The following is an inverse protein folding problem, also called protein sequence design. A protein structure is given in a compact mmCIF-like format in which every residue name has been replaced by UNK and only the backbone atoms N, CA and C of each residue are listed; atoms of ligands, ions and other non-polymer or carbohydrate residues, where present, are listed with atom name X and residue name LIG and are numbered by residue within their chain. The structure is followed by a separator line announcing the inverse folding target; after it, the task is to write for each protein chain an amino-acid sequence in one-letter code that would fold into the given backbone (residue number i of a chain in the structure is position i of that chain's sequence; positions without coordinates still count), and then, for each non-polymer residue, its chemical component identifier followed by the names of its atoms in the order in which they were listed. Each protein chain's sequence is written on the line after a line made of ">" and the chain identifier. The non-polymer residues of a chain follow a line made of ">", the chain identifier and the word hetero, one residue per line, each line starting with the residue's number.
data_IF_427068756329
#
_entry.id   IF_427068756329
#
_cell.length_a   1.000
_cell.length_b   1.000
_cell.length_c   1.000
_cell.angle_alpha   90.00
_cell.angle_beta   90.00
_cell.angle_gamma   90.00
#
_symmetry.space_group_name_H-M   'P 1'
#
loop_
_entity.id
_entity.type
_entity.pdbx_description
1 polymer ?
#
# COMPACT_ATOMS: atom_id res chain seq x y z
N UNK A 1 6.31 -50.20 -31.72
CA UNK A 1 6.49 -48.82 -30.97
C UNK A 1 5.53 -48.00 -31.31
N UNK A 2 4.75 -47.87 -29.81
CA UNK A 2 3.68 -46.95 -29.29
C UNK A 2 4.15 -45.33 -29.11
N UNK A 3 4.15 -44.35 -29.66
CA UNK A 3 4.71 -43.53 -29.27
C UNK A 3 3.46 -42.75 -28.99
N UNK A 4 3.97 -42.66 -27.31
CA UNK A 4 2.92 -42.21 -26.43
C UNK A 4 2.92 -40.83 -26.61
N UNK A 5 1.82 -40.27 -27.94
CA UNK A 5 1.57 -39.06 -27.99
C UNK A 5 0.95 -38.40 -26.85
N UNK A 6 1.58 -37.35 -25.79
CA UNK A 6 0.96 -37.09 -24.76
C UNK A 6 0.08 -35.82 -25.26
N UNK A 7 -1.07 -35.86 -25.64
CA UNK A 7 -2.36 -34.83 -26.48
C UNK A 7 -2.37 -33.77 -25.29
N UNK A 8 -1.51 -33.33 -24.78
CA UNK A 8 -1.54 -32.13 -23.27
C UNK A 8 -2.23 -30.71 -24.39
N UNK A 9 -1.68 -30.76 -25.95
CA UNK A 9 -2.01 -29.63 -26.44
C UNK A 9 -2.70 -29.31 -27.67
N UNK A 10 -3.62 -29.70 -28.15
CA UNK A 10 -4.62 -28.93 -29.17
C UNK A 10 -5.01 -28.18 -28.20
N UNK A 11 -5.24 -27.03 -28.41
CA UNK A 11 -6.56 -25.81 -27.93
C UNK A 11 -7.58 -26.31 -28.29
N UNK A 12 -8.18 -27.18 -28.45
CA UNK A 12 -9.96 -27.55 -28.47
C UNK A 12 -10.70 -27.37 -27.39
N UNK A 13 -10.08 -27.07 -26.16
CA UNK A 13 -11.36 -26.85 -25.34
C UNK A 13 -11.55 -25.25 -25.33
N UNK A 14 -13.03 -25.27 -25.39
CA UNK A 14 -13.39 -23.44 -25.16
C UNK A 14 -13.16 -23.12 -23.87
N UNK A 15 -13.18 -24.11 -22.73
CA UNK A 15 -12.96 -23.82 -21.24
C UNK A 15 -11.43 -23.27 -21.10
N UNK A 16 -10.92 -23.56 -21.85
CA UNK A 16 -9.28 -23.20 -21.10
C UNK A 16 -9.08 -21.37 -21.65
N UNK A 17 -9.77 -21.16 -23.04
CA UNK A 17 -10.26 -19.50 -23.51
C UNK A 17 -10.80 -18.72 -22.66
N UNK A 18 -11.88 -19.57 -22.28
CA UNK A 18 -13.01 -19.05 -21.50
C UNK A 18 -12.21 -18.83 -20.04
N UNK A 19 -11.66 -19.62 -19.19
CA UNK A 19 -10.79 -19.19 -18.00
C UNK A 19 -10.15 -18.33 -18.35
N UNK A 20 -9.08 -18.11 -19.57
CA UNK A 20 -8.42 -17.06 -19.43
C UNK A 20 -8.80 -15.83 -19.27
N UNK A 21 -9.96 -15.60 -20.80
CA UNK A 21 -10.76 -14.54 -20.55
C UNK A 21 -11.20 -13.79 -19.46
N UNK A 22 -11.76 -14.88 -18.51
CA UNK A 22 -12.47 -14.66 -17.29
C UNK A 22 -11.35 -13.94 -16.62
N UNK A 23 -9.71 -14.51 -16.08
CA UNK A 23 -9.14 -13.87 -15.05
C UNK A 23 -8.39 -13.27 -16.01
N UNK A 24 -8.25 -12.86 -16.79
CA UNK A 24 -7.81 -11.19 -17.13
C UNK A 24 -9.09 -10.36 -17.42
N UNK A 25 -10.20 -10.22 -17.58
CA UNK A 25 -11.73 -9.86 -17.07
C UNK A 25 -11.71 -9.15 -15.69
N UNK A 26 -11.44 -10.23 -14.90
CA UNK A 26 -11.09 -10.04 -13.18
C UNK A 26 -10.15 -8.70 -12.89
N UNK A 27 -8.93 -9.49 -13.49
CA UNK A 27 -7.43 -8.29 -13.24
C UNK A 27 -7.71 -6.81 -13.63
N UNK A 28 -8.86 -6.57 -15.17
CA UNK A 28 -8.75 -5.63 -15.64
C UNK A 28 -9.86 -4.79 -14.95
N UNK A 29 -11.70 -5.28 -13.96
CA UNK A 29 -12.02 -4.54 -13.04
C UNK A 29 -11.29 -3.71 -11.85
N UNK A 30 -10.49 -5.12 -10.86
CA UNK A 30 -9.46 -4.41 -10.33
C UNK A 30 -8.24 -4.24 -10.66
N UNK A 31 -8.18 -3.47 -12.02
CA UNK A 31 -7.43 -2.48 -12.65
C UNK A 31 -8.12 -1.12 -12.23
N UNK A 32 -9.12 -1.60 -13.18
CA UNK A 32 -10.07 0.14 -12.91
C UNK A 32 -10.07 0.38 -11.49
N UNK A 33 -10.51 -0.80 -10.74
CA UNK A 33 -11.14 0.01 -9.13
C UNK A 33 -9.86 0.70 -8.66
N UNK A 34 -8.37 0.40 -8.28
CA UNK A 34 -7.32 0.83 -8.20
C UNK A 34 -6.50 2.20 -8.77
N UNK A 35 -7.11 2.40 -9.87
CA UNK A 35 -6.63 3.23 -10.80
C UNK A 35 -7.68 4.47 -10.51
N UNK A 36 -8.62 4.10 -10.26
CA UNK A 36 -9.89 5.24 -9.43
C UNK A 36 -9.27 5.54 -8.51
N UNK A 37 -9.04 4.66 -6.91
CA UNK A 37 -8.59 5.09 -5.94
C UNK A 37 -7.45 5.90 -6.15
N UNK A 38 -6.28 5.46 -6.81
CA UNK A 38 -4.72 5.86 -7.42
C UNK A 38 -5.60 7.43 -7.75
N UNK A 39 -5.90 8.14 -8.84
CA UNK A 39 -6.63 9.49 -9.40
C UNK A 39 -6.94 10.16 -8.50
N UNK A 40 -7.95 9.42 -7.76
CA UNK A 40 -8.46 10.30 -6.44
C UNK A 40 -7.41 10.59 -5.32
N UNK A 41 -6.80 10.04 -4.84
CA UNK A 41 -5.56 10.33 -4.27
C UNK A 41 -4.69 11.67 -4.97
N UNK A 42 -4.61 11.24 -6.39
CA UNK A 42 -3.61 12.63 -6.80
C UNK A 42 -3.95 13.87 -7.15
N UNK A 43 -5.66 13.73 -7.34
CA UNK A 43 -6.16 15.17 -7.73
C UNK A 43 -6.97 15.71 -6.24
N UNK A 44 -6.48 14.88 -5.18
CA UNK A 44 -6.35 15.67 -3.61
C UNK A 44 -5.36 16.32 -3.81
N UNK A 45 -4.25 15.03 -4.15
CA UNK A 45 -2.77 15.95 -4.04
C UNK A 45 -2.34 17.25 -5.12
N UNK A 46 -3.12 17.72 -6.78
CA UNK A 46 -3.04 18.56 -7.03
C UNK A 46 -3.34 19.36 -6.46
N UNK A 47 -4.53 19.36 -5.97
CA UNK A 47 -5.23 20.57 -4.76
C UNK A 47 -4.64 21.22 -3.90
N UNK A 48 -3.27 20.59 -3.48
CA UNK A 48 -2.02 21.09 -2.40
C UNK A 48 -1.13 21.59 -2.93
N UNK A 49 -0.53 22.24 -3.48
CA UNK A 49 0.46 22.51 -4.25
C UNK A 49 2.24 22.46 -3.64
N UNK A 50 2.05 22.30 -1.95
CA UNK A 50 2.65 21.37 -0.88
C UNK A 50 3.28 20.29 -1.43
N UNK A 51 2.41 19.51 -1.54
CA UNK A 51 2.84 17.69 -2.16
C UNK A 51 3.79 17.63 -3.45
N UNK A 52 4.13 18.48 -3.87
CA UNK A 52 4.95 18.05 -4.70
C UNK A 52 6.44 18.23 -4.34
N UNK A 53 6.90 18.81 -3.32
CA UNK A 53 8.76 18.80 -3.17
C UNK A 53 9.11 17.58 -2.55
N UNK A 54 8.28 16.67 -2.22
CA UNK A 54 8.88 15.39 -1.04
C UNK A 54 9.11 14.21 -2.31
N UNK A 55 10.28 14.26 -2.53
CA UNK A 55 10.98 13.40 -3.66
C UNK A 55 10.95 11.57 -3.42
N UNK A 56 10.81 11.63 -2.25
CA UNK A 56 10.90 10.00 -1.49
C UNK A 56 9.70 9.20 -1.26
N UNK A 57 8.13 10.34 -0.66
CA UNK A 57 6.85 9.70 -0.86
C UNK A 57 6.44 9.94 -2.00
N UNK A 58 6.50 11.02 -3.03
CA UNK A 58 6.33 10.70 -4.82
C UNK A 58 7.21 9.54 -4.92
N UNK A 59 8.73 8.91 -5.02
CA UNK A 59 8.78 7.88 -5.34
C UNK A 59 8.22 6.75 -4.86
N UNK A 60 7.14 6.87 -3.80
CA UNK A 60 6.55 5.15 -3.74
C UNK A 60 5.04 5.22 -4.12
N UNK A 61 4.81 6.05 -3.99
CA UNK A 61 2.92 6.63 -4.57
C UNK A 61 3.13 6.31 -6.06
N UNK A 62 4.42 6.52 -6.88
CA UNK A 62 4.57 6.36 -8.73
C UNK A 62 4.99 5.05 -8.46
N UNK A 63 5.18 4.70 -7.65
CA UNK A 63 5.65 3.07 -8.18
C UNK A 63 4.47 1.97 -7.90
N UNK A 64 3.86 2.47 -7.06
CA UNK A 64 2.34 1.97 -7.20
C UNK A 64 1.52 1.82 -8.12
N UNK A 65 1.58 3.56 -8.73
CA UNK A 65 0.99 3.89 -9.58
C UNK A 65 1.29 3.09 -10.91
N UNK A 66 2.27 3.34 -11.24
CA UNK A 66 3.00 2.30 -12.47
C UNK A 66 2.19 1.30 -12.44
N UNK A 67 2.72 0.06 -11.18
CA UNK A 67 2.12 -1.13 -11.11
C UNK A 67 0.98 -1.16 -11.03
N UNK A 68 0.19 -0.39 -11.14
CA UNK A 68 -1.78 -0.71 -11.26
C UNK A 68 -1.72 -0.57 -12.48
N UNK A 69 -1.44 0.47 -13.41
CA UNK A 69 -1.22 1.25 -14.82
C UNK A 69 -0.96 -0.09 -15.37
N UNK A 70 0.08 -0.70 -15.20
CA UNK A 70 1.08 -2.13 -15.75
C UNK A 70 0.09 -2.97 -16.07
N UNK A 71 -0.31 -2.80 -14.61
CA UNK A 71 -1.83 -4.09 -14.01
C UNK A 71 -2.76 -4.47 -15.04
N UNK A 72 -3.58 -3.61 -15.39
CA UNK A 72 -4.54 -2.91 -16.44
C UNK A 72 -4.25 -3.12 -18.05
N UNK A 73 -3.36 -2.72 -18.19
CA UNK A 73 -2.48 -2.21 -19.46
C UNK A 73 -2.35 -3.84 -19.69
N UNK A 74 -2.01 -4.60 -19.11
CA UNK A 74 -2.03 -6.23 -19.62
C UNK A 74 -3.08 -6.62 -19.52
N UNK A 75 -3.74 -6.68 -18.68
CA UNK A 75 -5.12 -7.27 -18.65
C UNK A 75 -5.68 -6.77 -19.61
N UNK A 76 -5.97 -5.90 -20.00
CA UNK A 76 -6.41 -4.97 -21.95
C UNK A 76 -6.20 -5.76 -22.71
N UNK A 77 -4.29 -5.65 -22.96
CA UNK A 77 -3.78 -6.44 -23.68
C UNK A 77 -4.22 -7.76 -23.80
N UNK A 78 -3.91 -8.59 -22.93
CA UNK A 78 -4.26 -9.68 -22.91
C UNK A 78 -5.88 -10.42 -23.35
N UNK A 79 -6.66 -9.39 -22.86
CA UNK A 79 -8.46 -9.70 -23.42
C UNK A 79 -8.48 -9.61 -25.07
N UNK A 80 -7.68 -8.95 -25.41
CA UNK A 80 -7.88 -8.39 -26.96
C UNK A 80 -6.63 -9.03 -27.89
N UNK A 81 -5.73 -9.70 -27.53
CA UNK A 81 -5.01 -10.54 -27.96
C UNK A 81 -5.63 -12.14 -28.15
N UNK A 82 -6.66 -12.64 -27.03
CA UNK A 82 -7.21 -13.95 -27.09
C UNK A 82 -8.36 -13.79 -27.83
N UNK A 83 -9.09 -12.80 -27.96
CA UNK A 83 -10.12 -12.57 -28.85
C UNK A 83 -9.84 -12.05 -30.45
N UNK A 84 -9.28 -11.16 -30.13
CA UNK A 84 -8.85 -11.14 -32.04
C UNK A 84 -7.79 -12.06 -32.19
N UNK A 85 -7.40 -13.11 -32.30
CA UNK A 85 -6.08 -13.86 -32.41
C UNK A 85 -5.05 -13.25 -33.07
N UNK A 86 -4.66 -11.84 -32.21
CA UNK A 86 -3.86 -11.48 -33.04
C UNK A 86 -1.77 -11.66 -32.25
N UNK A 87 -1.48 -11.89 -33.35
CA UNK A 87 0.26 -12.08 -32.91
C UNK A 87 0.72 -11.29 -32.22
N UNK A 88 0.66 -10.08 -32.76
CA UNK A 88 1.59 -8.91 -32.27
C UNK A 88 0.88 -8.03 -31.03
N UNK A 89 -0.30 -8.73 -30.44
CA UNK A 89 -1.21 -8.29 -29.26
C UNK A 89 -0.72 -9.33 -28.47
N UNK A 90 -0.81 -10.84 -28.57
CA UNK A 90 -0.12 -11.55 -27.92
C UNK A 90 1.41 -11.68 -27.65
N UNK A 91 2.24 -11.51 -28.29
CA UNK A 91 3.74 -11.38 -28.05
C UNK A 91 3.78 -9.80 -27.22
N UNK A 92 3.13 -9.21 -27.55
CA UNK A 92 3.00 -7.79 -26.32
C UNK A 92 2.59 -8.34 -24.92
N UNK A 93 1.63 -9.34 -24.78
CA UNK A 93 1.17 -9.71 -23.61
C UNK A 93 2.06 -10.19 -23.15
N UNK A 94 2.73 -11.49 -23.36
CA UNK A 94 3.58 -11.93 -23.16
C UNK A 94 5.32 -11.22 -22.61
N UNK A 95 5.51 -10.50 -23.32
CA UNK A 95 6.62 -9.58 -22.62
C UNK A 95 6.09 -8.35 -21.62
N UNK A 96 4.30 -8.08 -21.64
CA UNK A 96 4.62 -7.42 -20.28
C UNK A 96 4.04 -8.61 -19.04
N UNK A 97 3.58 -9.74 -19.44
CA UNK A 97 4.03 -10.83 -18.35
C UNK A 97 5.21 -10.74 -18.20
N UNK A 98 6.30 -10.96 -18.45
CA UNK A 98 7.43 -11.10 -18.09
C UNK A 98 8.27 -9.61 -17.24
N UNK A 99 7.73 -8.50 -17.76
CA UNK A 99 8.05 -7.65 -17.09
C UNK A 99 7.39 -7.84 -15.38
N UNK A 100 6.26 -8.03 -15.29
CA UNK A 100 5.63 -8.16 -14.22
C UNK A 100 5.99 -9.60 -13.16
N UNK A 101 6.61 -10.52 -13.45
CA UNK A 101 7.58 -11.62 -13.45
C UNK A 101 8.96 -11.32 -12.31
N UNK A 102 9.57 -10.29 -13.23
CA UNK A 102 10.70 -10.09 -12.64
C UNK A 102 10.60 -8.82 -12.17
N UNK A 103 9.19 -7.78 -12.17
CA UNK A 103 9.02 -6.82 -11.01
C UNK A 103 8.94 -7.66 -9.91
N UNK A 104 7.77 -8.76 -9.75
CA UNK A 104 7.31 -9.61 -8.57
C UNK A 104 8.63 -10.24 -7.88
N UNK A 105 9.29 -10.87 -8.59
CA UNK A 105 10.66 -11.70 -8.41
C UNK A 105 11.61 -10.91 -7.64
N UNK A 106 12.09 -10.19 -8.54
CA UNK A 106 12.80 -9.06 -7.76
C UNK A 106 12.45 -8.06 -7.17
N UNK A 107 11.28 -7.64 -7.16
CA UNK A 107 10.94 -7.22 -5.32
C UNK A 107 10.70 -7.75 -4.38
N UNK A 108 10.56 -9.65 -4.27
CA UNK A 108 10.11 -9.97 -3.01
C UNK A 108 11.92 -10.52 -3.20
N UNK A 109 12.64 -10.85 -3.95
CA UNK A 109 14.07 -11.02 -3.24
C UNK A 109 14.96 -9.52 -2.55
N UNK A 110 14.75 -8.38 -3.29
CA UNK A 110 14.76 -7.46 -2.79
C UNK A 110 14.56 -7.14 -1.30
N UNK A 111 13.50 -7.73 -0.86
CA UNK A 111 12.80 -7.56 0.09
C UNK A 111 12.99 -8.58 1.30
N UNK A 112 13.59 -9.59 1.05
CA UNK A 112 14.38 -10.23 1.40
C UNK A 112 15.67 -10.44 2.03
N UNK A 113 16.39 -9.85 1.23
CA UNK A 113 18.24 -9.48 1.25
C UNK A 113 18.51 -8.48 1.41
N UNK A 114 17.51 -7.17 1.78
CA UNK A 114 17.53 -6.07 2.45
C UNK A 114 16.47 -5.32 3.55
N UNK A 115 16.12 -6.11 4.19
CA UNK A 115 14.79 -5.71 4.91
C UNK A 115 15.30 -4.52 5.81
N UNK A 116 16.59 -4.28 6.63
CA UNK A 116 16.94 -2.79 7.15
C UNK A 116 16.79 -1.91 6.38
N UNK A 117 17.22 -1.52 5.06
CA UNK A 117 17.41 -0.53 3.91
C UNK A 117 15.93 -0.31 4.06
N UNK A 118 14.71 -1.20 4.03
CA UNK A 118 13.01 -0.86 3.63
C UNK A 118 13.01 -0.29 4.91
N UNK A 119 12.98 -0.54 5.96
CA UNK A 119 13.11 -0.26 7.12
C UNK A 119 13.32 0.94 7.82
N UNK A 120 14.23 1.47 6.98
CA UNK A 120 14.88 2.84 7.48
C UNK A 120 14.41 3.65 6.59
N UNK A 121 14.30 3.29 5.98
CA UNK A 121 13.14 4.36 4.57
C UNK A 121 12.11 4.47 5.12
N UNK A 122 10.80 3.06 5.85
CA UNK A 122 9.60 3.42 6.27
C UNK A 122 9.93 4.57 7.54
N UNK A 123 10.59 4.40 8.62
CA UNK A 123 10.67 4.77 9.85
C UNK A 123 10.86 6.46 9.23
N UNK A 124 12.07 6.50 8.04
CA UNK A 124 12.35 8.03 7.48
C UNK A 124 10.97 8.90 7.23
N UNK A 125 10.51 8.13 5.95
CA UNK A 125 9.06 8.95 5.03
C UNK A 125 7.89 9.04 6.08
N UNK A 126 8.31 8.23 7.29
CA UNK A 126 6.55 8.32 8.53
C UNK A 126 7.41 9.35 9.30
N UNK A 127 8.57 9.70 9.60
CA UNK A 127 8.87 10.98 10.54
C UNK A 127 8.84 12.01 9.85
N UNK A 128 9.16 12.44 8.48
CA UNK A 128 8.97 13.40 7.66
C UNK A 128 8.18 13.77 7.31
N UNK A 129 6.81 12.94 7.23
CA UNK A 129 5.42 13.12 6.93
C UNK A 129 4.78 13.69 8.23
N UNK A 130 5.27 13.32 9.36
CA UNK A 130 4.66 13.30 10.67
C UNK A 130 4.72 15.13 10.98
N UNK A 131 6.25 14.97 10.82
CA UNK A 131 6.70 16.57 11.36
C UNK A 131 6.72 17.50 10.51
N UNK A 132 6.62 17.22 9.23
CA UNK A 132 6.46 18.55 8.49
C UNK A 132 4.60 18.43 7.30
N UNK A 133 4.51 17.64 7.35
CA UNK A 133 3.15 17.73 6.53
C UNK A 133 1.76 17.29 7.47
N UNK A 134 1.87 16.61 8.48
CA UNK A 134 0.48 16.55 9.54
C UNK A 134 0.45 17.27 10.08
N UNK A 135 -1.39 17.98 10.15
CA UNK A 135 -2.18 19.09 10.36
C UNK A 135 -1.92 20.36 9.02
N UNK A 136 -0.71 20.22 7.90
CA UNK A 136 -1.08 20.63 7.22
C UNK A 136 -1.49 20.54 5.82
N UNK A 137 -1.35 19.23 5.50
CA UNK A 137 -2.15 18.69 4.52
C UNK A 137 -3.33 18.12 4.63
N UNK A 138 -4.21 18.24 4.45
CA UNK A 138 -5.75 17.28 4.91
C UNK A 138 -5.34 15.87 4.82
N UNK A 139 -4.72 15.45 3.33
CA UNK A 139 -4.64 14.22 3.29
C UNK A 139 -3.92 13.25 4.34
N UNK A 140 -2.85 13.64 4.23
CA UNK A 140 -1.97 13.67 4.96
C UNK A 140 -2.34 13.17 6.72
N UNK A 141 -2.94 14.44 6.86
CA UNK A 141 -3.58 14.34 8.05
C UNK A 141 -4.42 13.12 8.80
N UNK A 142 -5.48 13.26 7.31
CA UNK A 142 -6.63 12.14 7.36
C UNK A 142 -5.89 11.04 7.53
N UNK A 143 -4.63 10.22 6.50
CA UNK A 143 -4.01 9.68 6.44
C UNK A 143 -3.62 8.71 8.28
N UNK A 144 -2.68 10.02 8.79
CA UNK A 144 -2.00 9.49 9.97
C UNK A 144 -3.57 9.38 10.98
N UNK A 145 -4.28 10.26 10.82
CA UNK A 145 -5.30 10.25 12.05
C UNK A 145 -6.06 9.08 11.77
N UNK A 146 -6.17 7.94 10.83
CA UNK A 146 -6.59 7.31 10.07
C UNK A 146 -5.70 5.78 10.56
N UNK A 147 -4.55 5.58 10.71
CA UNK A 147 -3.08 5.18 10.66
C UNK A 147 -3.11 5.12 12.45
N UNK A 148 -3.47 5.93 13.32
CA UNK A 148 -2.85 6.19 14.25
C UNK A 148 -4.47 5.48 15.30
N UNK A 149 -5.37 6.27 14.73
CA UNK A 149 -6.99 5.71 15.55
C UNK A 149 -7.47 4.02 15.07
N UNK A 150 -6.98 3.70 13.70
CA UNK A 150 -7.35 2.60 13.21
C UNK A 150 -5.81 1.26 13.78
N UNK A 151 -4.98 1.82 14.07
CA UNK A 151 -4.16 1.18 14.63
C UNK A 151 -3.66 0.94 16.04
N UNK A 152 -4.00 1.64 16.79
CA UNK A 152 -3.54 2.39 17.86
C UNK A 152 -2.58 2.96 18.90
N UNK A 153 -2.23 3.58 17.81
CA UNK A 153 -0.83 4.04 17.93
C UNK A 153 -0.65 5.29 17.78
N UNK A 154 0.76 5.80 18.47
CA UNK A 154 0.75 7.10 18.34
C UNK A 154 2.40 7.39 17.82
N UNK A 155 2.78 8.45 16.86
CA UNK A 155 3.94 8.88 16.60
C UNK A 155 4.26 7.40 16.15
N UNK A 156 5.82 7.75 15.15
CA UNK A 156 6.34 6.86 14.32
C UNK A 156 6.87 5.95 14.72
N UNK A 157 7.78 5.77 16.24
CA UNK A 157 8.20 4.81 17.07
C UNK A 157 7.38 4.58 18.56
N UNK A 158 7.66 3.75 19.15
CA UNK A 158 7.41 3.75 20.56
C UNK A 158 8.01 4.49 21.40
N UNK A 159 6.89 5.12 22.01
CA UNK A 159 7.21 6.33 23.04
C UNK A 159 7.74 7.43 21.79
N UNK A 160 7.35 7.46 20.88
CA UNK A 160 7.96 8.68 19.90
C UNK A 160 6.68 9.86 19.72
N UNK A 161 5.80 10.30 21.04
CA UNK A 161 5.06 11.32 20.89
C UNK A 161 5.84 12.85 21.05
N UNK A 162 7.18 13.11 21.54
CA UNK A 162 8.05 13.80 21.16
C UNK A 162 8.16 14.33 19.97
N UNK A 163 8.36 13.86 19.09
CA UNK A 163 7.77 13.67 17.49
C UNK A 163 7.19 15.04 16.85
N UNK A 164 5.84 15.08 17.33
CA UNK A 164 4.75 16.34 17.59
C UNK A 164 5.53 17.76 18.07
N UNK A 165 6.40 17.79 18.87
CA UNK A 165 6.82 18.66 19.58
C UNK A 165 8.01 19.38 18.35
N UNK A 166 7.68 21.13 18.15
CA UNK A 166 8.01 21.42 17.11
C UNK A 166 7.11 21.40 15.44
N UNK A 167 7.07 20.34 15.75
CA UNK A 167 6.06 19.56 14.14
C UNK A 167 5.37 21.06 13.58
N UNK A 168 4.80 20.77 12.11
CA UNK A 168 4.11 21.93 11.78
C UNK A 168 2.46 21.99 12.48
N UNK A 169 2.09 20.49 13.19
CA UNK A 169 0.63 20.30 13.49
C UNK A 169 1.07 21.30 14.86
N UNK A 170 2.09 20.71 15.93
CA UNK A 170 2.00 21.28 16.92
C UNK A 170 2.36 23.52 17.40
N UNK A 171 2.76 23.54 16.27
CA UNK A 171 2.85 24.80 15.50
C UNK A 171 1.74 25.50 15.23
N UNK A 172 0.48 25.08 14.56
CA UNK A 172 -1.00 25.38 14.18
C UNK A 172 -1.62 25.08 15.38
N UNK A 173 -1.35 24.27 16.18
CA UNK A 173 -2.89 23.78 17.27
C UNK A 173 -2.17 24.75 18.15
N UNK A 174 -1.08 24.73 18.90
CA UNK A 174 -0.83 25.79 20.37
C UNK A 174 -0.24 27.25 19.69
N UNK A 175 -0.80 27.85 18.87
CA UNK A 175 -0.44 29.30 18.93
C UNK A 175 -1.06 30.22 19.44
N UNK A 176 -0.61 31.24 19.98
CA UNK A 176 -1.46 31.69 21.15
C UNK A 176 -2.01 32.85 20.64
N UNK A 177 -3.48 33.06 20.92
CA UNK A 177 -4.12 34.05 20.06
C UNK A 177 -3.89 35.61 20.68
N UNK A 178 -3.09 35.76 21.74
CA UNK A 178 -3.16 37.37 22.09
C UNK A 178 -1.70 37.68 21.34
N UNK A 179 -1.00 36.47 21.08
CA UNK A 179 0.77 36.59 20.37
C UNK A 179 0.33 35.72 19.13
N UNK A 180 0.16 36.52 18.09
CA UNK A 180 -0.74 35.54 16.68
C UNK A 180 1.21 35.18 15.87
N UNK A 181 2.08 35.34 16.61
CA UNK A 181 3.37 34.91 16.04
C UNK A 181 3.88 34.46 17.10
N UNK A 182 3.74 33.60 18.37
CA UNK A 182 4.27 32.85 19.50
C UNK A 182 3.43 31.77 19.31
N UNK A 183 4.35 30.75 20.37
CA UNK A 183 3.48 29.51 20.80
C UNK A 183 2.99 29.40 21.84
N UNK A 184 2.18 28.68 22.65
CA UNK A 184 1.45 28.63 23.98
C UNK A 184 3.33 28.16 24.60
N UNK A 185 3.10 28.43 26.08
CA UNK A 185 4.05 27.48 26.79
C UNK A 185 3.27 26.10 26.78
N UNK A 186 4.54 25.38 27.29
CA UNK A 186 4.08 24.11 27.30
C UNK A 186 3.57 23.88 28.92
N UNK A 187 3.79 24.62 29.70
CA UNK A 187 2.71 24.94 30.83
C UNK A 187 1.68 25.14 30.96
N UNK A 188 1.26 25.83 29.72
CA UNK A 188 -0.40 26.27 29.80
C UNK A 188 -1.03 24.96 29.46
N UNK A 189 -2.65 25.21 30.52
CA UNK A 189 -3.59 24.39 30.28
C UNK A 189 -3.97 23.81 29.53
N UNK A 190 -4.06 24.66 28.41
CA UNK A 190 -4.44 25.22 26.89
C UNK A 190 -3.50 24.04 25.67
N UNK A 191 -2.01 23.89 26.02
CA UNK A 191 -1.06 23.22 25.39
C UNK A 191 -1.29 21.90 24.77
N UNK A 192 -1.57 21.41 23.85
CA UNK A 192 -1.83 19.98 23.27
C UNK A 192 -0.45 19.27 22.89
N UNK A 193 -0.35 18.58 23.47
CA UNK A 193 0.86 17.36 23.48
C UNK A 193 0.99 16.47 22.28
N UNK A 194 -0.21 16.10 21.83
CA UNK A 194 -0.68 15.22 20.68
C UNK A 194 -2.02 15.53 20.32
N UNK A 195 -2.11 14.80 18.91
CA UNK A 195 -3.35 14.99 18.54
C UNK A 195 -4.44 13.84 19.11
N UNK A 196 -5.64 13.74 18.60
CA UNK A 196 -6.72 13.49 19.02
C UNK A 196 -6.50 11.58 19.32
N UNK A 197 -6.05 11.30 17.87
CA UNK A 197 -5.93 10.56 17.26
C UNK A 197 -5.18 9.53 17.74
N UNK A 198 -3.94 9.84 18.56
CA UNK A 198 -3.38 9.70 19.71
C UNK A 198 -3.77 8.55 20.77
N UNK A 199 -4.83 9.43 21.24
CA UNK A 199 -6.30 9.35 22.41
C UNK A 199 -6.07 7.96 22.39
N UNK A 200 -6.75 7.28 23.30
CA UNK A 200 -7.15 6.28 23.83
C UNK A 200 -8.87 6.21 23.98
N UNK A 201 -8.87 5.22 23.07
CA UNK A 201 -10.34 4.95 22.94
C UNK A 201 -11.32 3.92 23.55
N UNK A 202 -12.37 3.87 24.31
CA UNK A 202 -12.83 2.50 25.17
C UNK A 202 -13.07 1.97 23.90
N UNK A 203 -13.21 0.34 24.56
CA UNK A 203 -13.19 -0.70 23.94
C UNK A 203 -14.84 -1.22 24.30
N UNK A 204 -16.01 -1.45 23.79
CA UNK A 204 -17.10 -1.89 23.93
C UNK A 204 -16.88 -3.44 24.49
N UNK A 205 -17.08 -3.43 25.90
CA UNK A 205 -17.04 -4.80 26.70
C UNK A 205 -17.78 -6.13 26.05
N UNK A 206 -18.61 -6.11 25.12
CA UNK A 206 -19.37 -6.99 24.87
C UNK A 206 -18.93 -7.42 22.81
N UNK A 207 -17.93 -6.46 22.49
CA UNK A 207 -18.02 -6.79 21.02
C UNK A 207 -16.79 -6.68 20.87
N UNK A 208 -15.82 -6.17 21.79
CA UNK A 208 -14.23 -6.28 21.78
C UNK A 208 -13.92 -5.06 20.98
N UNK A 209 -14.90 -4.26 20.04
CA UNK A 209 -14.48 -3.62 19.16
C UNK A 209 -14.32 -2.30 19.98
N UNK A 210 -13.32 -1.32 19.58
CA UNK A 210 -12.78 0.36 19.71
C UNK A 210 -14.39 0.93 19.38
N UNK A 211 -14.76 1.79 20.77
CA UNK A 211 -15.72 2.83 20.43
C UNK A 211 -15.02 3.55 19.79
N UNK A 212 -16.33 5.17 19.63
CA UNK A 212 -15.99 6.34 19.56
C UNK A 212 -15.81 7.54 20.45
N UNK A 213 -15.91 6.96 21.46
CA UNK A 213 -15.37 7.58 22.79
C UNK A 213 -14.15 7.33 23.70
N UNK A 214 -13.50 8.32 23.73
CA UNK A 214 -12.76 8.66 24.89
C UNK A 214 -12.13 8.25 26.13
N UNK A 215 -11.67 7.50 26.49
CA UNK A 215 -10.96 7.50 27.29
C UNK A 215 -10.98 8.93 28.45
N UNK A 216 -9.59 9.75 27.93
CA UNK A 216 -9.85 11.37 28.35
C UNK A 216 -9.39 12.06 27.46
N UNK A 217 -10.04 12.89 26.83
CA UNK A 217 -9.45 13.82 25.56
C UNK A 217 -8.22 14.91 26.62
N UNK A 218 -9.00 15.42 27.33
CA UNK A 218 -8.33 16.34 27.94
C UNK A 218 -6.77 15.53 28.81
N UNK A 219 -6.75 14.51 29.68
CA UNK A 219 -5.70 13.81 29.79
C UNK A 219 -4.53 13.66 28.56
N UNK A 220 -5.50 13.03 27.89
CA UNK A 220 -4.58 12.71 26.67
C UNK A 220 -3.42 14.08 26.06
N UNK A 221 -4.19 14.95 25.88
CA UNK A 221 -3.44 16.32 25.32
C UNK A 221 -2.44 17.05 26.14
N UNK A 222 -3.04 17.38 27.03
CA UNK A 222 -2.80 18.05 28.21
C UNK A 222 -2.94 17.21 29.82
N UNK A 223 -2.09 16.23 29.78
CA UNK A 223 -0.93 15.86 30.76
C UNK A 223 0.17 16.42 31.70
N UNK A 224 -0.09 17.07 33.12
CA UNK A 224 0.66 17.94 33.66
C UNK A 224 1.85 17.52 33.82
N UNK A 225 2.28 15.83 33.72
CA UNK A 225 4.05 15.47 33.86
C UNK A 225 3.71 15.03 31.93
N UNK A 226 3.11 15.32 31.64
CA UNK A 226 3.14 14.47 30.01
C UNK A 226 3.08 12.91 29.50
N UNK A 227 3.59 12.28 28.53
CA UNK A 227 3.43 10.73 28.70
C UNK A 227 4.70 10.48 29.63
N UNK A 228 4.36 9.48 30.53
CA UNK A 228 5.96 9.49 30.82
C UNK A 228 6.47 8.20 30.04
N UNK A 229 8.03 8.64 29.95
CA UNK A 229 9.11 7.53 29.50
C UNK A 229 9.14 6.70 30.57
N UNK A 230 9.64 6.48 31.80
CA UNK A 230 9.83 5.30 32.82
C UNK A 230 8.70 4.46 33.04
N UNK A 231 9.10 3.42 33.39
CA UNK A 231 8.28 2.04 34.15
C UNK A 231 7.49 2.68 35.39
N UNK A 232 8.61 3.68 35.92
CA UNK A 232 8.01 3.75 37.17
C UNK A 232 7.67 5.49 37.38
N UNK A 233 6.95 6.08 37.98
CA UNK A 233 6.14 6.85 37.98
C UNK A 233 4.54 7.36 37.48
N UNK A 234 3.84 8.60 37.61
CA UNK A 234 2.16 8.52 37.20
C UNK A 234 2.49 8.36 35.48
N UNK A 235 1.56 7.90 35.24
CA UNK A 235 1.34 7.33 34.06
C UNK A 235 0.10 8.44 33.56
N UNK A 236 0.16 8.43 32.50
CA UNK A 236 -0.92 9.07 31.25
C UNK A 236 -1.73 7.19 30.91
N UNK A 237 -2.58 6.90 31.54
CA UNK A 237 -3.22 5.93 30.80
C UNK A 237 -4.35 6.33 29.71
N UNK A 238 -4.17 7.32 28.97
CA UNK A 238 -5.51 8.25 28.18
C UNK A 238 -4.47 8.38 26.39
N UNK A 239 -2.85 7.52 26.48
CA UNK A 239 -2.29 7.87 25.33
C UNK A 239 -1.98 6.90 24.64
N UNK A 240 -1.98 5.95 23.14
CA UNK A 240 -1.01 5.24 23.18
C UNK A 240 -0.26 5.38 23.16
N UNK A 241 1.35 4.29 23.66
CA UNK A 241 2.67 4.60 24.02
C UNK A 241 3.34 4.05 22.39
N UNK A 242 2.09 2.92 22.03
CA UNK A 242 3.19 2.20 20.96
C UNK A 242 3.28 2.95 19.55
N UNK A 243 4.11 2.43 18.94
CA UNK A 243 4.65 3.72 17.30
C UNK A 243 4.03 2.73 16.76
N UNK A 244 3.08 3.57 15.43
CA UNK A 244 2.78 3.59 14.59
C UNK A 244 3.41 2.19 13.46
N UNK A 245 4.39 2.96 13.60
CA UNK A 245 5.70 2.14 12.58
C UNK A 245 5.46 0.60 13.34
N UNK A 246 5.81 0.19 14.92
CA UNK A 246 5.68 -0.84 15.49
C UNK A 246 4.42 -1.75 15.20
N UNK A 247 3.55 -0.77 15.03
CA UNK A 247 2.27 -1.41 15.41
C UNK A 247 1.91 -2.31 13.46
N UNK A 248 2.42 -1.59 12.73
CA UNK A 248 2.03 -1.78 10.94
C UNK A 248 3.25 -3.19 11.20
N UNK A 249 4.21 -3.02 11.98
CA UNK A 249 5.39 -4.14 11.75
C UNK A 249 5.08 -5.02 11.83
N UNK A 250 4.12 -5.30 13.60
CA UNK A 250 4.18 -6.49 14.05
C UNK A 250 2.64 -7.18 13.92
N UNK A 251 1.50 -6.04 12.86
CA UNK A 251 0.40 -6.63 11.63
C UNK A 251 0.86 -7.61 10.82
N UNK A 252 2.32 -6.84 9.83
CA UNK A 252 2.65 -7.20 8.78
C UNK A 252 3.68 -9.07 9.20
N UNK A 253 4.05 -9.14 10.15
CA UNK A 253 4.78 -9.95 10.70
C UNK A 253 3.77 -11.49 11.00
N UNK A 254 2.43 -10.58 11.70
CA UNK A 254 1.21 -11.56 12.00
C UNK A 254 0.94 -12.18 10.32
N UNK A 255 0.86 -11.60 9.26
CA UNK A 255 0.38 -11.66 8.26
C UNK A 255 0.97 -12.16 7.08
N UNK A 256 2.19 -11.83 7.30
CA UNK A 256 3.38 -12.14 6.34
C UNK A 256 3.74 -13.77 6.01
N UNK A 257 3.18 -14.81 6.36
CA UNK A 257 2.65 -16.31 5.91
C UNK A 257 1.97 -16.40 4.69
N UNK A 258 0.63 -15.66 4.97
CA UNK A 258 -0.26 -15.36 3.94
C UNK A 258 0.01 -14.80 2.06
N UNK A 259 0.61 -13.83 3.38
CA UNK A 259 1.08 -12.71 2.26
C UNK A 259 2.29 -13.53 0.93
N UNK A 260 2.92 -13.84 1.34
CA UNK A 260 3.95 -14.65 0.78
C UNK A 260 4.14 -15.65 0.30
N UNK A 261 2.77 -16.82 0.68
CA UNK A 261 1.75 -17.78 -0.08
C UNK A 261 1.41 -17.45 -1.08
N UNK A 262 0.41 -16.15 -0.88
CA UNK A 262 -0.11 -15.32 -2.15
C UNK A 262 0.81 -14.58 -3.14
N UNK A 263 1.56 -14.24 -2.81
CA UNK A 263 3.16 -14.06 -3.84
C UNK A 263 3.66 -15.07 -4.67
N UNK A 264 3.48 -15.95 -3.71
CA UNK A 264 4.50 -17.31 -4.46
C UNK A 264 3.02 -18.04 -5.75
N UNK A 265 2.02 -17.88 -4.76
CA UNK A 265 0.82 -18.50 -5.97
C UNK A 265 0.63 -17.44 -7.22
N UNK A 266 0.62 -16.08 -7.01
CA UNK A 266 0.80 -15.33 -8.39
C UNK A 266 2.05 -15.53 -9.43
N UNK A 267 3.13 -15.92 -8.56
CA UNK A 267 4.14 -16.32 -9.11
C UNK A 267 4.00 -17.43 -10.00
N UNK A 268 3.66 -18.45 -9.86
CA UNK A 268 3.16 -19.39 -10.25
C UNK A 268 2.20 -19.42 -11.32
N UNK A 269 1.10 -18.90 -11.37
CA UNK A 269 -0.10 -18.34 -12.03
C UNK A 269 0.81 -17.30 -12.94
N UNK A 270 1.28 -16.29 -12.91
CA UNK A 270 2.10 -15.30 -14.15
C UNK A 270 3.30 -16.55 -14.90
N UNK A 271 3.71 -17.89 -14.31
CA UNK A 271 4.78 -18.60 -15.49
C UNK A 271 3.75 -19.31 -15.90
N UNK A 272 2.79 -19.67 -15.45
CA UNK A 272 1.39 -20.30 -16.29
C UNK A 272 0.83 -19.62 -17.56
N UNK A 273 0.80 -18.66 -17.55
CA UNK A 273 0.24 -17.55 -17.89
C UNK A 273 0.72 -17.61 -18.97
N UNK A 274 2.49 -16.81 -18.85
CA UNK A 274 3.21 -17.01 -19.93
C UNK A 274 3.88 -18.06 -20.98
N UNK A 275 3.62 -19.56 -20.64
CA UNK A 275 3.66 -20.65 -21.02
C UNK A 275 2.30 -21.37 -21.79
N UNK A 276 1.22 -20.51 -21.98
CA UNK A 276 0.12 -20.74 -21.90
C UNK A 276 0.07 -20.24 -23.37
N UNK A 277 0.96 -18.40 -23.12
CA UNK A 277 0.65 -17.90 -24.12
C UNK A 277 1.47 -18.14 -25.08
N UNK A 278 3.02 -18.70 -24.49
CA UNK A 278 3.99 -19.22 -25.33
C UNK A 278 3.61 -20.24 -26.45
N UNK A 279 2.74 -20.82 -26.02
CA UNK A 279 1.87 -22.42 -26.85
C UNK A 279 0.94 -22.11 -27.42
N UNK A 280 0.19 -20.88 -27.27
CA UNK A 280 -1.19 -20.62 -28.21
C UNK A 280 -0.20 -19.68 -29.30
N UNK A 281 0.83 -18.61 -29.08
CA UNK A 281 1.79 -17.89 -30.06
C UNK A 281 2.22 -19.08 -31.31
N UNK A 282 2.89 -20.30 -30.55
CA UNK A 282 3.10 -21.85 -31.40
C UNK A 282 2.38 -21.91 -32.26
N UNK A 283 0.99 -22.25 -31.84
CA UNK A 283 0.33 -22.79 -32.17
C UNK A 283 -0.40 -22.45 -33.90
N UNK A 284 -0.62 -20.54 -33.27
CA UNK A 284 -0.92 -19.92 -34.42
C UNK A 284 0.28 -19.57 -35.33
N UNK A 285 1.16 -19.99 -35.05
CA UNK A 285 2.30 -19.72 -36.03
C UNK A 285 2.73 -21.24 -37.14
N UNK A 286 2.12 -22.56 -36.62
CA UNK A 286 1.90 -23.23 -37.08
C UNK A 286 0.86 -23.10 -38.19
N UNK A 287 -0.55 -22.83 -37.25
CA UNK A 287 -1.49 -22.73 -38.51
C UNK A 287 -1.35 -21.86 -40.01
N UNK A 288 -0.73 -20.90 -39.76
CA UNK A 288 -0.56 -19.75 -41.23
C UNK A 288 1.12 -20.55 -41.31
N UNK A 289 2.04 -21.58 -41.37
CA UNK A 289 2.41 -22.07 -42.06
C UNK A 289 2.06 -23.22 -43.05
N UNK A 290 0.97 -23.89 -42.65
CA UNK A 290 0.01 -24.63 -42.85
C UNK A 290 -0.62 -24.36 -44.16
N UNK A 291 -0.95 -22.51 -43.99
CA UNK A 291 -2.23 -22.46 -44.94
C UNK A 291 -1.00 -21.75 -46.32
N UNK A 292 0.21 -21.69 -45.76
CA UNK A 292 1.03 -20.96 -47.04
C UNK A 292 1.65 -21.63 -47.92
N UNK A 293 1.60 -23.38 -47.88
CA UNK A 293 2.18 -24.61 -48.16
C UNK A 293 1.26 -24.17 -49.87
N UNK A 294 1.31 -24.10 -50.90
CA UNK A 294 0.62 -24.41 -52.02
C UNK A 294 0.33 -25.70 -52.03
N UNK A 295 -0.49 -26.84 -52.76
CA UNK A 295 -0.70 -27.82 -53.23
C UNK A 295 -0.21 -28.06 -54.44
#
# INVERSE_FOLDING_TARGET
>A
MAFLRVDWCRPRSSALKLYIFFINFLFWLFGIAALAVCVYISLNRANTPELVKNYLFNAAVYVILFTIILLFGTSLVGHFAFSKRNRVLLILYILLLIIMLVLLFGGGVSLAVFPSAFQTAIISTMNETLTNEYGKLGLVTDAWNFVQSKLRCCAVLDNGWLAYSGSWWDRSVNVDIFAMSSKLSENSYFYKLVPVSCCITLIDPLTGWPTNFYRSITQCQNWQYGPPRFANGAHNDAIYYRGCYSAIKSYLERYSGPIGGLAIFIFFLLLFAIVCSVLLLRNMDRSMRQAKVPL
#
